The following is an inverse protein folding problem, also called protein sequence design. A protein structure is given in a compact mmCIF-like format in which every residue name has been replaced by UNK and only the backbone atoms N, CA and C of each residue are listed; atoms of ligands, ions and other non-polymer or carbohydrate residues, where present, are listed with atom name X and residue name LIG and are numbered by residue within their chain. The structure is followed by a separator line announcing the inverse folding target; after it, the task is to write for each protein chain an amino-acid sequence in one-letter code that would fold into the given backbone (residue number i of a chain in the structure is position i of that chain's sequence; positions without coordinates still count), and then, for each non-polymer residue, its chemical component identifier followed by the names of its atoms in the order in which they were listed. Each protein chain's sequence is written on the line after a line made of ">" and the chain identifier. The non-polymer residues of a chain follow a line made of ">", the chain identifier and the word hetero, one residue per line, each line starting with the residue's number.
data_IF_280164075975
#
_entry.id   IF_280164075975
#
_cell.length_a   1.000
_cell.length_b   1.000
_cell.length_c   1.000
_cell.angle_alpha   90.00
_cell.angle_beta   90.00
_cell.angle_gamma   90.00
#
_symmetry.space_group_name_H-M   'P 1'
#
loop_
_entity.id
_entity.type
_entity.pdbx_description
1 polymer ?
#
# COMPACT_ATOMS: atom_id res chain seq x y z
N UNK A 1 -25.88 -11.65 -52.79
CA UNK A 1 -24.95 -11.84 -53.30
C UNK A 1 -24.08 -10.47 -53.67
N UNK A 2 -24.57 -9.31 -53.46
CA UNK A 2 -24.20 -7.71 -53.09
C UNK A 2 -23.49 -7.67 -51.51
N UNK A 3 -24.44 -8.23 -50.57
CA UNK A 3 -24.03 -8.37 -49.51
C UNK A 3 -22.81 -8.59 -48.75
N UNK A 4 -23.04 -10.05 -48.85
CA UNK A 4 -21.98 -11.23 -48.89
C UNK A 4 -20.44 -10.91 -49.41
N UNK A 5 -20.67 -9.57 -50.09
CA UNK A 5 -18.91 -9.47 -50.87
C UNK A 5 -18.64 -8.07 -50.33
N UNK A 6 -19.21 -7.34 -49.45
CA UNK A 6 -19.04 -6.09 -48.78
C UNK A 6 -18.67 -6.23 -47.43
N UNK A 7 -19.14 -7.48 -46.68
CA UNK A 7 -18.18 -8.05 -45.17
C UNK A 7 -17.14 -8.41 -45.43
N UNK A 8 -16.99 -9.16 -46.64
CA UNK A 8 -15.69 -9.87 -47.01
C UNK A 8 -14.55 -8.70 -47.34
N UNK A 9 -14.89 -7.60 -48.22
CA UNK A 9 -14.22 -7.10 -48.45
C UNK A 9 -13.63 -5.55 -47.29
N UNK A 10 -14.50 -5.65 -46.22
CA UNK A 10 -14.09 -4.98 -45.09
C UNK A 10 -13.45 -5.59 -44.06
N UNK A 11 -13.65 -6.96 -43.79
CA UNK A 11 -12.52 -7.95 -43.25
C UNK A 11 -11.47 -7.80 -44.24
N UNK A 12 -11.32 -8.05 -44.90
CA UNK A 12 -9.66 -7.66 -45.85
C UNK A 12 -9.24 -6.36 -45.66
N UNK A 13 -9.97 -5.21 -45.13
CA UNK A 13 -9.18 -4.07 -44.76
C UNK A 13 -8.81 -3.91 -43.12
N UNK A 14 -9.74 -4.67 -42.38
CA UNK A 14 -9.05 -4.63 -40.79
C UNK A 14 -7.72 -5.10 -40.94
N UNK A 15 -7.52 -6.45 -41.81
CA UNK A 15 -6.25 -7.44 -41.59
C UNK A 15 -4.87 -6.87 -42.38
N UNK A 16 -5.28 -5.98 -43.42
CA UNK A 16 -4.26 -5.59 -44.25
C UNK A 16 -3.48 -4.00 -43.30
N UNK A 17 -4.22 -3.39 -42.23
CA UNK A 17 -4.12 -2.08 -41.66
C UNK A 17 -2.95 -2.63 -39.95
N UNK A 18 -2.95 -3.98 -40.23
CA UNK A 18 -2.08 -4.34 -39.00
C UNK A 18 -0.55 -4.68 -39.53
N UNK A 19 -0.18 -4.49 -40.45
CA UNK A 19 1.30 -4.91 -41.12
C UNK A 19 2.12 -3.71 -40.70
N UNK A 20 2.11 -3.65 -39.76
CA UNK A 20 3.75 -2.49 -39.29
C UNK A 20 4.60 -3.64 -39.08
N UNK A 21 5.87 -2.70 -39.86
CA UNK A 21 7.19 -3.06 -40.09
C UNK A 21 7.72 -3.78 -38.58
N UNK A 22 7.60 -4.76 -37.76
CA UNK A 22 7.99 -5.29 -36.92
C UNK A 22 9.75 -5.13 -37.37
N UNK A 23 10.40 -4.75 -37.08
CA UNK A 23 11.94 -4.40 -36.80
C UNK A 23 12.19 -5.42 -35.12
N UNK A 24 12.13 -6.83 -35.34
CA UNK A 24 12.65 -7.38 -34.60
C UNK A 24 13.57 -7.33 -33.54
N UNK A 25 13.38 -6.00 -32.48
CA UNK A 25 14.48 -5.82 -31.62
C UNK A 25 14.02 -7.07 -31.01
N UNK A 26 15.44 -7.79 -30.66
CA UNK A 26 15.52 -9.45 -29.99
C UNK A 26 15.39 -8.87 -28.37
N UNK A 27 14.46 -8.45 -28.14
CA UNK A 27 13.88 -8.07 -26.58
C UNK A 27 14.84 -9.01 -25.62
N UNK A 28 15.70 -8.76 -25.09
CA UNK A 28 16.16 -9.28 -23.81
C UNK A 28 15.35 -10.04 -23.03
N UNK A 29 15.48 -11.30 -22.52
CA UNK A 29 14.39 -11.75 -21.65
C UNK A 29 15.17 -11.17 -20.18
N UNK A 30 14.30 -10.50 -19.47
CA UNK A 30 14.78 -10.59 -18.08
C UNK A 30 13.60 -11.78 -17.08
N UNK A 31 14.55 -11.98 -16.51
CA UNK A 31 14.27 -13.42 -15.26
C UNK A 31 14.19 -12.19 -14.06
N UNK A 32 13.03 -12.56 -13.30
CA UNK A 32 12.44 -12.33 -12.33
C UNK A 32 12.63 -13.35 -11.21
N UNK A 33 13.30 -13.57 -10.70
CA UNK A 33 13.19 -14.11 -9.16
C UNK A 33 11.82 -13.63 -8.45
N UNK A 34 11.16 -14.74 -7.97
CA UNK A 34 10.20 -14.04 -6.42
C UNK A 34 10.02 -15.06 -5.63
N UNK A 35 10.01 -14.33 -4.41
CA UNK A 35 10.32 -14.50 -2.98
C UNK A 35 8.66 -13.89 -2.58
N UNK A 36 7.67 -14.47 -3.04
CA UNK A 36 6.23 -13.99 -2.35
C UNK A 36 5.69 -14.98 -1.04
N UNK A 37 4.94 -14.33 -0.29
CA UNK A 37 3.65 -15.13 0.60
C UNK A 37 3.25 -16.26 0.11
N UNK A 38 2.30 -17.20 -0.16
CA UNK A 38 1.16 -17.98 -0.64
C UNK A 38 0.17 -17.39 -1.14
N UNK A 39 -0.04 -16.49 -0.12
CA UNK A 39 -1.31 -15.35 -0.67
C UNK A 39 -1.16 -14.94 -1.20
N UNK A 40 -0.30 -14.00 -1.46
CA UNK A 40 0.23 -13.27 -2.53
C UNK A 40 0.93 -13.67 -3.64
N UNK A 41 1.31 -14.64 -3.80
CA UNK A 41 1.72 -15.67 -5.27
C UNK A 41 0.29 -15.84 -6.35
N UNK A 42 -0.39 -16.23 -4.97
CA UNK A 42 -2.30 -16.40 -5.37
C UNK A 42 -3.01 -15.42 -6.10
N UNK A 43 -2.67 -14.37 -5.75
CA UNK A 43 -3.72 -12.97 -5.33
C UNK A 43 -2.68 -12.08 -6.50
N UNK A 44 -1.41 -12.05 -6.50
CA UNK A 44 -0.62 -10.86 -7.84
C UNK A 44 -0.34 -12.07 -9.21
N UNK A 45 0.19 -13.37 -8.86
CA UNK A 45 0.59 -13.77 -9.72
C UNK A 45 -0.58 -14.57 -10.53
N UNK A 46 -1.30 -14.06 -11.20
CA UNK A 46 -2.60 -14.55 -11.82
C UNK A 46 -1.90 -14.66 -13.12
N UNK A 47 -2.43 -15.80 -14.10
CA UNK A 47 -2.34 -16.32 -15.44
C UNK A 47 -2.07 -15.04 -16.39
N UNK A 48 -2.96 -14.00 -16.35
CA UNK A 48 -3.44 -12.73 -17.11
C UNK A 48 -1.87 -12.11 -16.79
N UNK A 49 -1.73 -11.90 -15.86
CA UNK A 49 -0.12 -11.08 -15.70
C UNK A 49 1.29 -11.74 -16.33
N UNK A 50 0.67 -13.16 -15.86
CA UNK A 50 1.94 -13.89 -16.66
C UNK A 50 1.98 -13.96 -17.96
N UNK A 51 0.58 -14.21 -18.90
CA UNK A 51 1.21 -13.80 -19.84
C UNK A 51 1.11 -12.32 -20.42
N UNK A 52 1.04 -11.29 -19.67
CA UNK A 52 1.11 -10.07 -20.50
C UNK A 52 3.05 -9.64 -20.16
N UNK A 53 3.67 -10.58 -18.78
CA UNK A 53 5.18 -10.31 -19.13
C UNK A 53 6.05 -11.03 -19.60
N UNK A 54 5.11 -12.23 -20.40
CA UNK A 54 5.77 -13.41 -21.11
C UNK A 54 5.94 -12.07 -22.53
N UNK A 55 4.29 -11.85 -22.82
CA UNK A 55 4.69 -11.18 -23.95
C UNK A 55 5.70 -9.99 -23.80
N UNK A 56 6.10 -9.58 -23.28
CA UNK A 56 6.66 -8.47 -22.51
C UNK A 56 8.65 -8.67 -22.44
N UNK A 57 8.89 -9.84 -22.75
CA UNK A 57 9.89 -11.16 -22.30
C UNK A 57 10.55 -10.67 -21.44
N UNK A 58 9.64 -11.36 -20.41
CA UNK A 58 9.68 -11.36 -18.63
C UNK A 58 8.99 -12.65 -18.18
N UNK A 59 10.29 -13.63 -17.61
CA UNK A 59 10.13 -14.30 -16.80
C UNK A 59 9.95 -14.12 -15.64
N UNK A 60 8.92 -14.74 -14.83
CA UNK A 60 8.87 -15.05 -13.65
C UNK A 60 9.30 -16.44 -12.56
N UNK A 61 10.33 -16.48 -11.99
CA UNK A 61 10.61 -17.80 -11.52
C UNK A 61 11.04 -17.78 -9.97
N UNK A 62 9.87 -18.82 -9.30
CA UNK A 62 9.77 -18.88 -8.09
C UNK A 62 11.28 -19.81 -7.18
N UNK A 63 11.54 -18.36 -6.22
CA UNK A 63 12.80 -18.89 -5.45
C UNK A 63 12.21 -19.90 -4.40
N UNK A 64 13.00 -20.59 -4.74
CA UNK A 64 13.40 -22.05 -3.35
C UNK A 64 13.73 -21.53 -2.19
N UNK A 65 13.16 -21.43 -1.10
CA UNK A 65 14.07 -20.94 0.01
C UNK A 65 14.38 -21.87 0.89
N UNK A 66 14.38 -23.14 0.47
CA UNK A 66 14.81 -24.58 0.58
C UNK A 66 16.66 -24.37 0.67
N UNK A 67 17.12 -23.63 -0.31
CA UNK A 67 18.07 -23.43 -1.12
C UNK A 67 19.02 -22.15 -1.80
N UNK A 68 20.33 -22.16 -1.25
CA UNK A 68 20.79 -21.36 -1.34
C UNK A 68 20.53 -20.03 -2.84
N UNK A 69 20.15 -18.24 -2.37
CA UNK A 69 19.72 -18.02 -3.27
C UNK A 69 20.85 -17.83 -4.50
N UNK A 70 22.33 -17.93 -4.49
CA UNK A 70 23.36 -17.78 -5.75
C UNK A 70 23.04 -19.21 -6.41
N UNK A 71 22.13 -20.06 -6.35
CA UNK A 71 22.75 -20.99 -6.92
C UNK A 71 21.46 -21.10 -8.11
N UNK A 72 20.39 -20.36 -7.49
CA UNK A 72 19.19 -20.37 -8.36
C UNK A 72 19.02 -19.30 -9.40
N UNK A 73 20.03 -18.38 -9.62
CA UNK A 73 20.27 -17.26 -10.88
C UNK A 73 20.43 -18.29 -12.48
N UNK A 74 21.14 -17.41 -13.12
CA UNK A 74 20.77 -15.73 -13.23
C UNK A 74 19.44 -15.35 -13.31
N UNK A 75 19.12 -14.02 -12.40
CA UNK A 75 18.07 -13.21 -11.97
C UNK A 75 18.72 -12.08 -12.99
N UNK A 76 17.58 -11.29 -13.27
CA UNK A 76 17.80 -9.54 -13.36
C UNK A 76 17.04 -8.59 -12.31
N UNK A 77 16.45 -9.69 -12.32
CA UNK A 77 15.96 -8.36 -10.76
C UNK A 77 14.89 -10.04 -9.52
N UNK A 78 15.24 -9.58 -8.55
CA UNK A 78 14.44 -10.69 -7.28
C UNK A 78 13.17 -9.70 -6.87
N UNK A 79 12.17 -9.63 -6.86
CA UNK A 79 11.03 -9.16 -5.91
C UNK A 79 10.59 -10.18 -5.09
N UNK A 80 10.17 -9.43 -4.22
CA UNK A 80 10.21 -10.05 -2.90
C UNK A 80 8.89 -9.02 -2.23
N UNK A 81 8.40 -10.43 -1.06
CA UNK A 81 7.68 -9.93 0.11
C UNK A 81 7.20 -10.14 0.97
N UNK A 82 8.91 -11.21 1.25
CA UNK A 82 8.55 -11.98 2.39
C UNK A 82 9.72 -11.23 3.36
N UNK A 83 8.78 -11.28 5.14
CA UNK A 83 9.64 -10.69 6.01
C UNK A 83 10.04 -11.58 7.11
N UNK A 84 11.56 -10.92 7.64
CA UNK A 84 11.83 -11.88 8.66
C UNK A 84 13.67 -11.01 8.50
N UNK A 85 13.89 -11.33 9.96
CA UNK A 85 15.67 -11.07 10.13
C UNK A 85 16.45 -12.21 8.96
N UNK A 86 16.13 -13.45 8.89
CA UNK A 86 17.28 -14.60 8.47
C UNK A 86 16.77 -14.06 6.70
N UNK A 87 15.77 -13.74 6.57
CA UNK A 87 15.24 -12.90 4.81
C UNK A 87 15.95 -12.12 4.47
N UNK A 88 16.17 -11.37 4.80
CA UNK A 88 16.34 -10.07 4.89
C UNK A 88 18.35 -10.21 4.91
N UNK A 89 19.08 -10.88 5.07
CA UNK A 89 20.26 -10.86 5.55
C UNK A 89 20.85 -11.59 4.27
N UNK A 90 19.62 -12.88 3.74
CA UNK A 90 19.90 -13.32 2.69
C UNK A 90 20.21 -12.86 1.49
N UNK A 91 18.60 -11.40 1.40
CA UNK A 91 18.88 -10.69 0.47
C UNK A 91 20.26 -9.82 0.77
N UNK A 92 20.73 -9.54 1.87
CA UNK A 92 22.02 -8.29 1.56
C UNK A 92 23.18 -8.68 1.22
N UNK A 93 23.38 -9.80 1.66
CA UNK A 93 24.47 -10.96 1.23
C UNK A 93 24.58 -11.19 -0.13
N UNK A 94 23.16 -11.32 -1.07
CA UNK A 94 22.71 -11.49 -2.29
C UNK A 94 23.89 -10.29 -2.96
N UNK A 95 23.01 -9.06 -2.72
CA UNK A 95 23.36 -7.98 -3.20
C UNK A 95 24.85 -7.39 -3.13
N UNK A 96 25.66 -7.90 -2.22
CA UNK A 96 26.82 -7.61 -1.91
C UNK A 96 27.55 -8.63 -3.34
N UNK A 97 27.50 -9.66 -3.40
CA UNK A 97 27.95 -11.11 -3.95
C UNK A 97 27.13 -10.69 -5.71
N UNK A 98 26.01 -10.10 -6.04
CA UNK A 98 25.56 -9.83 -7.22
C UNK A 98 24.92 -8.39 -7.85
N UNK A 99 26.03 -7.26 -7.33
CA UNK A 99 25.52 -6.01 -7.53
C UNK A 99 24.60 -5.71 -9.10
N UNK A 100 25.15 -6.11 -10.05
CA UNK A 100 24.19 -6.09 -11.39
C UNK A 100 22.69 -6.48 -10.94
N UNK A 101 22.41 -7.32 -9.53
CA UNK A 101 20.67 -7.63 -9.57
C UNK A 101 20.09 -6.92 -9.25
N UNK A 102 18.81 -6.51 -10.02
CA UNK A 102 18.10 -5.30 -8.87
C UNK A 102 17.21 -5.99 -7.86
N UNK A 103 17.47 -6.16 -6.65
CA UNK A 103 16.38 -6.07 -5.41
C UNK A 103 15.05 -5.49 -5.31
N UNK A 104 14.38 -5.95 -5.70
CA UNK A 104 12.72 -5.09 -5.43
C UNK A 104 11.78 -5.59 -3.83
N UNK A 105 11.83 -4.34 -3.24
CA UNK A 105 12.27 -3.07 -2.85
C UNK A 105 13.65 -3.59 -2.33
N UNK A 106 14.79 -2.44 -1.92
CA UNK A 106 15.81 -3.10 -1.22
C UNK A 106 15.74 -2.72 0.16
N UNK A 107 16.14 -3.92 1.13
CA UNK A 107 15.98 -4.44 2.62
C UNK A 107 15.64 -3.34 3.53
N UNK A 108 17.00 -2.56 3.29
CA UNK A 108 17.22 -1.06 4.34
C UNK A 108 15.71 -0.25 3.77
N UNK A 109 15.31 0.16 2.78
CA UNK A 109 13.96 0.95 2.10
C UNK A 109 12.69 0.11 2.70
N UNK A 110 12.40 -0.89 3.14
CA UNK A 110 11.45 -1.77 3.35
C UNK A 110 11.49 -1.62 4.89
N UNK A 111 12.79 -1.52 5.78
CA UNK A 111 12.72 -1.22 7.04
C UNK A 111 12.24 0.18 7.29
N UNK A 112 12.44 1.06 7.08
CA UNK A 112 11.60 2.74 7.06
C UNK A 112 10.44 2.09 7.11
N UNK A 113 9.54 1.63 6.36
CA UNK A 113 8.06 1.16 6.54
C UNK A 113 7.39 0.30 7.75
N UNK A 114 8.25 -0.10 8.22
CA UNK A 114 8.08 -1.07 9.13
C UNK A 114 7.53 -0.16 10.89
N UNK A 115 7.97 0.82 11.12
CA UNK A 115 7.60 1.51 12.34
C UNK A 115 6.95 2.92 11.80
N UNK A 116 5.88 3.32 12.41
CA UNK A 116 4.95 4.38 11.58
C UNK A 116 5.32 5.60 12.22
N UNK A 117 6.20 5.78 13.22
CA UNK A 117 6.42 6.97 13.59
C UNK A 117 7.55 7.35 12.56
N UNK A 118 8.67 6.32 11.65
CA UNK A 118 9.54 7.04 11.08
C UNK A 118 8.94 7.18 9.26
N UNK A 119 8.11 6.21 9.30
CA UNK A 119 7.36 6.21 8.10
C UNK A 119 6.59 7.13 7.87
N UNK A 120 6.26 7.89 8.91
CA UNK A 120 5.19 9.30 8.62
C UNK A 120 6.27 10.80 8.87
N UNK A 121 7.03 10.23 9.61
CA UNK A 121 8.07 11.82 9.89
C UNK A 121 8.95 11.63 8.26
N UNK A 122 8.98 10.55 7.28
CA UNK A 122 9.63 11.25 6.10
C UNK A 122 8.60 11.56 5.18
N UNK A 123 7.16 11.59 5.19
CA UNK A 123 6.00 12.52 5.08
C UNK A 123 5.54 13.97 5.30
N UNK A 124 6.26 14.22 6.74
CA UNK A 124 6.35 15.13 7.50
C UNK A 124 7.87 16.07 6.78
N UNK A 125 8.71 15.43 6.29
CA UNK A 125 10.06 15.91 5.98
C UNK A 125 10.03 16.84 4.34
N UNK A 126 9.01 16.08 3.58
CA UNK A 126 8.71 16.20 2.16
C UNK A 126 8.30 17.46 2.24
N UNK A 127 7.73 18.13 3.27
CA UNK A 127 7.00 19.50 3.27
C UNK A 127 6.69 20.32 1.68
N UNK A 128 5.59 19.32 1.21
CA UNK A 128 4.97 19.34 -0.05
C UNK A 128 3.56 20.37 0.40
N UNK A 129 3.97 21.69 -0.15
CA UNK A 129 3.15 22.49 -0.12
C UNK A 129 3.20 23.65 -1.20
N UNK A 130 2.04 23.74 -1.78
CA UNK A 130 1.77 24.52 -3.47
C UNK A 130 0.69 25.12 -3.15
N UNK A 131 0.23 25.96 -4.44
CA UNK A 131 -1.20 26.63 -4.93
C UNK A 131 -2.32 25.28 -4.58
N UNK A 132 -2.01 24.13 -4.75
CA UNK A 132 -3.33 23.48 -4.93
C UNK A 132 -3.47 22.70 -3.18
N UNK A 133 -2.41 22.88 -2.35
CA UNK A 133 -2.78 22.76 -0.97
C UNK A 133 -1.13 21.95 -0.51
N UNK A 134 -1.65 21.37 1.00
CA UNK A 134 -0.24 20.95 1.88
C UNK A 134 -0.73 19.76 1.97
N UNK A 135 0.30 18.70 1.77
CA UNK A 135 0.82 17.08 2.14
C UNK A 135 0.84 17.25 3.34
N UNK A 136 0.36 17.41 4.74
CA UNK A 136 0.65 16.90 5.64
C UNK A 136 0.09 15.49 6.58
N UNK A 137 0.75 15.06 7.63
CA UNK A 137 0.31 14.46 8.64
C UNK A 137 -0.91 14.40 9.75
N UNK A 138 -1.68 14.36 10.32
CA UNK A 138 -2.33 14.58 11.18
C UNK A 138 -1.21 14.50 12.55
N UNK A 139 -1.78 15.26 13.38
CA UNK A 139 -0.49 15.83 14.53
C UNK A 139 -0.70 14.28 15.47
N UNK A 140 -0.05 13.92 15.67
CA UNK A 140 0.19 12.04 16.61
C UNK A 140 1.58 12.55 17.76
N UNK A 141 1.25 11.27 18.36
CA UNK A 141 2.44 10.94 19.38
C UNK A 141 1.92 9.46 19.47
N UNK A 142 3.22 9.15 19.94
CA UNK A 142 3.84 7.53 20.00
C UNK A 142 3.46 7.56 21.92
N UNK A 143 2.71 6.36 22.17
CA UNK A 143 2.85 6.08 23.65
C UNK A 143 3.83 4.49 23.46
N UNK A 144 5.08 4.25 23.65
CA UNK A 144 5.79 3.27 24.46
C UNK A 144 4.51 2.22 25.27
N UNK A 145 4.85 2.67 26.41
CA UNK A 145 4.84 1.60 27.72
C UNK A 145 3.56 1.72 28.51
N UNK A 146 3.63 2.64 29.13
CA UNK A 146 2.02 3.16 29.95
C UNK A 146 1.09 3.75 29.55
N UNK A 147 0.28 3.27 30.13
CA UNK A 147 -1.17 3.31 30.13
C UNK A 147 -1.80 4.13 30.76
N UNK A 148 -1.74 4.57 32.11
CA UNK A 148 -2.12 5.30 33.03
C UNK A 148 -1.72 6.87 32.94
N UNK A 149 -0.27 7.09 32.40
CA UNK A 149 -0.18 8.27 31.44
C UNK A 149 -0.28 9.09 30.62
N UNK A 150 -1.09 7.82 29.86
CA UNK A 150 -1.74 8.37 27.76
C UNK A 150 -2.67 9.58 28.42
N UNK A 151 -3.72 10.12 29.56
CA UNK A 151 -4.43 11.40 29.33
C UNK A 151 -3.64 12.79 29.53
N UNK A 152 -2.27 12.48 30.14
CA UNK A 152 -1.91 13.64 30.77
C UNK A 152 -0.73 14.03 29.84
N UNK A 153 0.18 12.61 29.55
CA UNK A 153 0.95 13.02 27.81
C UNK A 153 -0.15 13.66 26.81
N UNK A 154 -1.46 13.05 26.47
CA UNK A 154 -2.02 14.09 25.45
C UNK A 154 -2.51 14.99 25.68
N UNK A 155 -2.33 15.81 27.00
CA UNK A 155 -3.15 16.66 27.26
C UNK A 155 -1.92 17.82 27.27
N UNK A 156 -1.07 17.60 27.44
CA UNK A 156 0.58 18.05 27.56
C UNK A 156 0.92 18.35 26.21
N UNK A 157 0.61 17.18 25.35
CA UNK A 157 1.01 16.99 23.47
C UNK A 157 -0.15 18.57 22.92
N UNK A 158 -1.43 18.55 23.45
CA UNK A 158 -2.73 19.44 22.97
C UNK A 158 -3.07 18.47 22.38
N UNK A 159 -2.95 17.34 21.72
CA UNK A 159 -3.52 16.35 20.70
C UNK A 159 -5.63 16.77 20.84
N UNK A 160 -6.50 16.68 20.27
CA UNK A 160 -7.32 17.29 20.02
C UNK A 160 -8.37 16.05 20.02
N UNK A 161 -9.31 15.63 20.84
CA UNK A 161 -10.37 14.42 20.67
C UNK A 161 -11.19 14.85 19.67
N UNK A 162 -11.83 13.41 18.77
CA UNK A 162 -11.48 11.89 18.75
C UNK A 162 -10.08 11.53 18.36
N UNK A 163 -9.20 10.77 19.14
CA UNK A 163 -7.94 10.07 18.93
C UNK A 163 -8.26 8.97 18.04
N UNK A 164 -7.32 8.61 16.80
CA UNK A 164 -7.19 7.56 16.17
C UNK A 164 -6.07 6.40 16.83
N UNK A 165 -6.30 5.82 17.88
CA UNK A 165 -5.49 4.91 18.27
C UNK A 165 -5.14 3.47 17.57
N UNK A 166 -3.78 3.43 17.01
CA UNK A 166 -3.40 2.45 16.18
C UNK A 166 -1.79 1.42 16.81
N UNK A 167 -1.71 0.32 16.68
CA UNK A 167 -0.77 -0.05 17.43
C UNK A 167 0.72 0.58 17.24
N UNK A 168 1.77 0.42 17.48
CA UNK A 168 2.78 0.85 17.34
C UNK A 168 3.62 0.19 15.79
N UNK A 169 3.40 -1.62 15.78
CA UNK A 169 3.99 -2.40 15.27
C UNK A 169 3.22 -2.41 13.97
N UNK A 170 3.56 -2.40 12.73
CA UNK A 170 2.65 -1.83 11.51
C UNK A 170 3.64 -3.35 10.51
N UNK A 171 2.80 -4.59 11.31
CA UNK A 171 3.79 -5.93 10.10
C UNK A 171 2.94 -6.65 9.31
N UNK A 172 1.82 -6.07 9.04
CA UNK A 172 0.72 -7.03 8.43
C UNK A 172 0.05 -7.95 9.15
N UNK A 173 0.22 -8.44 10.71
CA UNK A 173 -0.45 -9.03 11.27
C UNK A 173 -1.78 -8.83 11.72
N UNK A 174 -2.76 -9.53 11.78
CA UNK A 174 -4.66 -9.02 11.79
C UNK A 174 -4.22 -8.03 13.36
N UNK A 175 -3.66 -8.00 14.34
CA UNK A 175 -3.68 -7.33 15.23
C UNK A 175 -2.95 -6.38 14.77
N UNK A 176 -2.10 -6.00 14.03
CA UNK A 176 -1.51 -4.67 13.46
C UNK A 176 -2.19 -3.85 12.55
N UNK A 177 -3.31 -4.68 12.30
CA UNK A 177 -4.89 -3.87 11.63
C UNK A 177 -6.03 -2.88 12.27
N UNK A 178 -5.79 -3.57 13.43
CA UNK A 178 -6.76 -3.46 14.81
C UNK A 178 -6.99 -1.62 14.89
N UNK A 179 -8.06 -0.90 14.68
CA UNK A 179 -8.24 0.60 14.78
C UNK A 179 -9.17 1.08 15.78
N UNK A 180 -8.92 2.14 17.05
CA UNK A 180 -9.81 2.31 17.62
C UNK A 180 -9.71 4.04 17.85
N UNK A 181 -11.52 4.58 18.22
CA UNK A 181 -11.40 6.06 18.12
C UNK A 181 -12.00 6.37 19.41
N UNK A 182 -10.79 6.93 20.00
CA UNK A 182 -11.11 7.26 21.62
C UNK A 182 -11.90 8.95 21.51
N UNK A 183 -13.18 9.30 22.26
CA UNK A 183 -13.79 10.19 22.41
C UNK A 183 -13.71 11.00 23.53
N UNK A 184 -13.08 10.44 24.81
CA UNK A 184 -12.84 10.93 25.71
C UNK A 184 -11.54 10.87 26.83
N UNK A 185 -10.97 11.75 27.00
CA UNK A 185 -9.34 11.50 27.98
C UNK A 185 -10.12 10.82 28.81
N UNK A 186 -10.51 10.14 29.68
CA UNK A 186 -10.93 9.05 30.99
C UNK A 186 -10.58 7.79 30.37
N UNK A 187 -10.99 7.46 28.87
CA UNK A 187 -11.02 5.96 28.20
C UNK A 187 -9.98 5.83 27.68
N UNK A 188 -8.84 6.74 27.66
CA UNK A 188 -7.48 6.63 27.04
C UNK A 188 -6.53 5.78 28.06
N UNK A 189 -6.84 5.55 29.31
CA UNK A 189 -6.29 4.71 29.97
C UNK A 189 -6.62 3.08 29.43
N UNK A 190 -7.30 3.21 28.81
CA UNK A 190 -8.14 1.87 28.57
C UNK A 190 -7.34 1.15 26.97
N UNK A 191 -6.55 2.60 26.49
CA UNK A 191 -5.75 1.49 25.88
C UNK A 191 -4.73 0.69 26.31
N UNK A 192 -3.80 -0.01 25.08
CA UNK A 192 -2.72 -0.79 25.34
C UNK A 192 -1.54 -0.53 24.55
N UNK A 193 -0.73 0.13 25.30
CA UNK A 193 0.88 0.30 24.41
C UNK A 193 1.39 -0.88 24.26
N UNK A 194 2.20 -0.93 22.71
CA UNK A 194 3.04 0.67 22.34
C UNK A 194 2.09 0.93 20.97
N UNK A 195 1.51 1.85 20.66
CA UNK A 195 0.56 2.62 19.92
C UNK A 195 1.08 3.77 19.61
N UNK A 196 0.16 4.26 18.69
CA UNK A 196 0.53 5.63 17.91
C UNK A 196 -1.16 6.21 18.35
N UNK A 197 -1.48 7.80 18.64
CA UNK A 197 -2.29 8.25 18.79
C UNK A 197 -2.14 9.48 18.13
N UNK A 198 -3.14 9.32 16.92
CA UNK A 198 -3.54 10.56 15.86
C UNK A 198 -4.68 11.56 15.84
N UNK A 199 -5.05 12.50 15.86
CA UNK A 199 -6.12 13.48 15.87
C UNK A 199 -7.01 12.75 14.67
N UNK A 200 -8.54 12.53 14.51
CA UNK A 200 -9.35 11.93 13.88
C UNK A 200 -9.31 13.74 12.78
N UNK A 201 -9.56 13.29 11.40
CA UNK A 201 -9.57 14.36 10.71
C UNK A 201 -10.86 13.91 10.12
N UNK A 202 -11.83 14.63 9.43
CA UNK A 202 -12.78 14.24 9.12
C UNK A 202 -12.67 14.35 7.93
N UNK A 203 -12.96 13.33 6.80
CA UNK A 203 -12.54 13.43 5.40
C UNK A 203 -13.78 12.76 4.43
N UNK A 204 -15.13 13.13 5.06
CA UNK A 204 -15.91 12.68 4.08
C UNK A 204 -16.29 11.18 4.10
N UNK A 205 -15.79 10.38 4.77
CA UNK A 205 -16.07 8.78 4.79
C UNK A 205 -14.75 8.45 3.54
N UNK A 206 -14.23 8.88 3.20
CA UNK A 206 -13.66 8.20 1.67
C UNK A 206 -11.51 8.51 2.10
N UNK A 207 -11.19 7.13 1.92
CA UNK A 207 -10.24 7.18 1.67
C UNK A 207 -9.50 6.86 0.17
N UNK A 208 -8.09 7.68 -0.54
CA UNK A 208 -7.98 7.25 -1.42
C UNK A 208 -6.33 6.55 -1.17
N UNK A 209 -6.54 5.55 -2.05
CA UNK A 209 -5.60 4.63 -1.91
C UNK A 209 -4.46 4.64 -2.97
N UNK A 210 -3.32 5.62 -2.89
CA UNK A 210 -2.16 5.65 -4.16
C UNK A 210 -1.61 4.43 -4.38
N UNK A 211 -1.24 3.63 -5.05
CA UNK A 211 -0.52 2.38 -5.85
C UNK A 211 0.17 3.09 -6.71
N UNK A 212 1.80 2.64 -5.98
CA UNK A 212 2.64 3.22 -7.07
C UNK A 212 3.71 1.83 -7.74
N UNK A 213 4.15 2.11 -8.94
CA UNK A 213 4.79 0.84 -9.23
C UNK A 213 5.61 1.49 -9.95
N UNK A 214 6.84 2.01 -10.08
CA UNK A 214 7.99 2.92 -10.34
C UNK A 214 7.59 4.16 -10.79
N UNK A 215 7.58 4.58 -12.24
CA UNK A 215 6.76 5.62 -12.15
C UNK A 215 5.46 5.60 -12.55
N UNK A 216 4.90 4.91 -13.01
CA UNK A 216 3.18 4.41 -12.71
C UNK A 216 2.08 4.79 -11.48
N UNK A 217 1.10 5.73 -11.20
CA UNK A 217 0.64 5.87 -10.87
C UNK A 217 -1.27 5.18 -10.53
N UNK A 218 -1.34 4.72 -9.80
CA UNK A 218 -3.12 4.37 -9.40
C UNK A 218 -3.60 4.98 -8.71
N UNK A 219 -4.53 5.29 -8.38
CA UNK A 219 -5.39 5.82 -7.54
C UNK A 219 -6.60 5.43 -7.69
N UNK A 220 -7.39 4.76 -6.06
CA UNK A 220 -8.61 3.98 -6.06
C UNK A 220 -8.71 4.28 -4.71
N UNK A 221 -10.56 4.92 -4.76
CA UNK A 221 -10.95 5.44 -3.90
C UNK A 221 -11.87 4.19 -3.08
N UNK A 222 -11.69 4.39 -1.35
CA UNK A 222 -12.43 3.31 -0.52
C UNK A 222 -13.15 4.23 0.35
N UNK A 223 -14.20 3.30 0.85
CA UNK A 223 -15.13 3.27 2.22
C UNK A 223 -14.13 3.53 3.40
N UNK A 224 -13.83 4.80 4.29
CA UNK A 224 -13.00 4.83 5.30
C UNK A 224 -13.73 5.12 6.48
N UNK A 225 -13.49 5.28 7.66
CA UNK A 225 -14.31 5.73 9.05
C UNK A 225 -15.01 7.00 8.46
N UNK A 226 -16.38 7.23 8.77
CA UNK A 226 -17.49 8.27 8.35
C UNK A 226 -16.79 9.37 9.41
N UNK A 227 -17.29 10.78 9.13
CA UNK A 227 -17.04 11.70 9.63
C UNK A 227 -18.04 11.75 11.33
N UNK A 228 -16.82 12.58 11.96
CA UNK A 228 -17.54 12.73 13.43
C UNK A 228 -18.17 13.81 13.63
N UNK A 229 -19.57 13.87 14.16
CA UNK A 229 -20.10 15.32 14.39
C UNK A 229 -20.03 15.91 15.40
N UNK A 230 -20.40 17.15 15.70
CA UNK A 230 -20.34 17.82 16.84
C UNK A 230 -21.81 16.90 18.39
N UNK A 231 -22.51 15.95 17.63
CA UNK A 231 -23.46 15.52 18.22
C UNK A 231 -22.58 14.05 18.78
N UNK A 232 -22.25 13.53 18.05
CA UNK A 232 -21.38 12.50 18.05
C UNK A 232 -19.79 13.26 19.57
N UNK A 233 -19.64 13.71 19.26
CA UNK A 233 -18.38 14.14 20.56
C UNK A 233 -19.51 14.41 21.70
N UNK A 234 -20.66 15.16 21.27
CA UNK A 234 -21.36 15.31 22.93
C UNK A 234 -21.81 14.14 23.74
N UNK A 235 -22.10 12.88 22.92
CA UNK A 235 -22.90 11.80 23.19
C UNK A 235 -21.70 10.58 23.47
N UNK A 236 -20.96 10.65 22.94
CA UNK A 236 -20.27 9.88 22.46
C UNK A 236 -18.89 9.42 23.43
N UNK A 237 -18.97 8.74 24.64
CA UNK A 237 -18.14 8.54 25.37
C UNK A 237 -16.97 6.66 25.10
N UNK A 238 -15.98 6.73 25.25
CA UNK A 238 -15.45 5.77 25.53
C UNK A 238 -14.52 5.60 24.16
N UNK A 239 -13.87 4.15 24.16
CA UNK A 239 -12.96 3.51 22.94
C UNK A 239 -14.03 3.17 22.29
N UNK A 240 -13.91 3.02 20.55
CA UNK A 240 -14.66 2.52 20.01
C UNK A 240 -13.76 1.64 18.93
N UNK A 241 -13.64 0.06 19.09
CA UNK A 241 -12.91 -0.37 17.66
C UNK A 241 -13.81 -0.62 16.52
N UNK A 242 -12.98 -0.48 15.57
CA UNK A 242 -13.24 -0.88 14.14
C UNK A 242 -12.29 -2.30 13.98
N UNK A 243 -12.98 -3.16 13.21
CA UNK A 243 -13.04 -4.12 12.38
C UNK A 243 -12.16 -3.57 11.28
N UNK A 244 -11.09 -4.29 10.31
CA UNK A 244 -10.17 -3.60 9.60
C UNK A 244 -11.25 -3.00 8.44
N UNK A 245 -10.87 -1.29 8.41
CA UNK A 245 -11.32 -0.50 7.95
C UNK A 245 -11.07 -0.66 6.20
N UNK A 246 -11.69 0.08 5.03
CA UNK A 246 -11.10 0.12 4.05
C UNK A 246 -10.55 -1.38 3.08
N UNK A 247 -11.91 -2.22 3.37
CA UNK A 247 -11.30 -4.05 3.22
C UNK A 247 -11.35 -3.60 1.25
N UNK A 248 -10.61 -4.80 0.47
CA UNK A 248 -10.26 -4.68 -0.75
C UNK A 248 -12.01 -5.19 -1.63
N UNK A 249 -12.46 -5.79 -0.79
CA UNK A 249 -13.99 -6.30 -1.43
C UNK A 249 -14.97 -4.59 -1.71
N UNK A 250 -14.64 -3.46 -0.74
CA UNK A 250 -15.76 -1.92 -0.53
C UNK A 250 -15.05 -1.15 -1.29
N UNK A 251 -15.68 -0.71 -2.96
CA UNK A 251 -15.12 -0.22 -3.66
C UNK A 251 -15.80 1.19 -3.39
N UNK A 252 -15.73 2.54 -3.12
CA UNK A 252 -16.58 3.72 -3.39
C UNK A 252 -15.88 4.61 -4.97
N UNK A 253 -15.72 3.81 -6.09
CA UNK A 253 -15.81 4.00 -7.37
C UNK A 253 -16.78 4.52 -8.09
N UNK A 254 -17.66 4.21 -7.29
CA UNK A 254 -19.36 4.27 -7.61
C UNK A 254 -20.40 4.97 -7.17
N UNK A 255 -19.53 5.48 -6.00
CA UNK A 255 -20.62 6.40 -4.94
C UNK A 255 -20.68 7.95 -5.10
N UNK A 256 -22.23 8.02 -5.24
CA UNK A 256 -22.68 9.43 -5.60
C UNK A 256 -22.24 10.16 -4.14
N UNK A 257 -20.70 10.89 -3.92
CA UNK A 257 -19.98 11.47 -2.94
C UNK A 257 -20.58 13.35 -3.32
N UNK A 258 -20.45 13.70 -2.11
CA UNK A 258 -20.64 15.15 -2.21
C UNK A 258 -19.65 15.70 -3.07
N UNK A 259 -20.09 17.05 -3.60
CA UNK A 259 -18.93 17.56 -4.85
C UNK A 259 -18.15 18.03 -4.14
N UNK A 260 -18.32 18.78 -2.87
CA UNK A 260 -17.54 19.48 -1.91
C UNK A 260 -15.93 18.24 -1.40
N UNK A 261 -16.22 16.83 -1.56
CA UNK A 261 -15.21 16.40 -1.26
C UNK A 261 -14.24 15.50 -2.70
N UNK A 262 -15.00 16.01 -4.04
CA UNK A 262 -14.58 16.08 -5.02
C UNK A 262 -13.92 17.08 -5.51
N UNK A 263 -12.92 17.81 -5.13
CA UNK A 263 -12.12 19.05 -5.35
C UNK A 263 -12.41 19.09 -6.71
N UNK A 264 -13.38 20.36 -6.89
CA UNK A 264 -12.91 21.45 -8.72
C UNK A 264 -11.45 20.77 -9.35
#
# INVERSE_FOLDING_TARGET
>A
MRMMKEEIEEQTREEELLSFPQTQQQSKLVVVGYALTSKKTKSFLQPKLEGLARNKGILFVAIDQNRPLSDQGPFDIVLHKLTGKEWRQILEEYRQTHPEVTVLDPPYAIQHLHNRQSMLQCVADMNLSNSYGKVDVPRQLVIERDASSIPDVVLKAGLTLPLVAKPLVADGSAKSHELSLAYDQYSLKKLEPPLVLQEFVNHGGVLFKVYIVGEAIKVVRRFSLPDVTKQDLSTSAGVFRFPRVSCAAASADDADLDPCVAGE
#
